data_IF_865388996055
#
_entry.id   IF_865388996055
#
_cell.length_a   1.000
_cell.length_b   1.000
_cell.length_c   1.000
_cell.angle_alpha   90.00
_cell.angle_beta   90.00
_cell.angle_gamma   90.00
#
_symmetry.space_group_name_H-M   'P 1'
#
loop_
_entity.id
_entity.type
_entity.pdbx_description
1 polymer ?
#
# COMPACT_ATOMS: atom_id res chain seq x y z
N UNK A 1 -15.11 -2.88 23.24
CA UNK A 1 -14.44 -1.46 22.20
C UNK A 1 -14.26 -1.67 21.04
N UNK A 2 -15.23 -1.36 20.22
CA UNK A 2 -15.09 -1.37 19.03
C UNK A 2 -14.59 -0.28 18.31
N UNK A 3 -13.28 0.20 18.18
CA UNK A 3 -12.36 1.06 17.73
C UNK A 3 -12.50 1.35 16.33
N UNK A 4 -13.11 2.54 15.53
CA UNK A 4 -12.83 2.38 13.69
C UNK A 4 -12.08 2.52 13.52
N UNK A 5 -11.79 1.58 12.15
CA UNK A 5 -10.55 1.48 11.41
C UNK A 5 -10.43 1.79 11.04
N UNK A 6 -8.75 2.28 10.91
CA UNK A 6 -8.23 3.74 10.56
C UNK A 6 -7.34 3.07 9.25
N UNK A 7 -7.32 4.21 7.81
CA UNK A 7 -7.08 4.04 7.05
C UNK A 7 -5.55 4.83 6.70
N UNK A 8 -5.05 4.53 5.94
CA UNK A 8 -3.43 5.06 5.51
C UNK A 8 -3.96 5.22 3.78
N UNK A 9 -2.85 6.22 3.28
CA UNK A 9 -2.79 6.48 1.65
C UNK A 9 -1.55 6.43 1.76
N UNK A 10 -0.87 5.41 0.39
CA UNK A 10 0.45 5.07 0.09
C UNK A 10 0.58 5.78 -1.15
N UNK A 11 1.81 6.13 -1.36
CA UNK A 11 2.06 6.48 -2.95
C UNK A 11 3.32 5.03 -2.81
N UNK A 12 3.43 4.60 -3.68
CA UNK A 12 4.19 3.64 -4.05
C UNK A 12 4.94 3.57 -5.64
N UNK A 13 6.35 4.23 -5.72
CA UNK A 13 6.50 4.19 -7.34
C UNK A 13 6.77 2.91 -7.69
N UNK A 14 7.02 3.16 -9.44
CA UNK A 14 6.79 1.68 -9.87
C UNK A 14 5.81 0.73 -9.73
N UNK A 15 5.09 0.72 -8.95
CA UNK A 15 3.90 0.15 -8.72
C UNK A 15 2.59 -0.02 -9.65
N UNK A 16 2.94 1.30 -10.62
CA UNK A 16 2.18 1.36 -12.17
C UNK A 16 1.28 -0.10 -12.82
N UNK A 17 2.17 -0.91 -12.73
CA UNK A 17 2.00 -1.92 -13.52
C UNK A 17 1.22 -2.89 -13.15
N UNK A 18 0.03 -4.01 -13.62
CA UNK A 18 -0.60 -4.83 -13.33
C UNK A 18 0.28 -5.59 -12.11
N UNK A 19 1.10 -6.68 -12.72
CA UNK A 19 2.26 -7.05 -11.64
C UNK A 19 2.47 -6.68 -10.67
N UNK A 20 3.31 -5.78 -10.84
CA UNK A 20 3.50 -4.78 -9.44
C UNK A 20 2.05 -4.48 -8.22
N UNK A 21 1.35 -3.90 -8.69
CA UNK A 21 0.05 -3.87 -7.88
C UNK A 21 -0.34 -4.99 -7.45
N UNK A 22 -0.05 -6.02 -7.59
CA UNK A 22 -0.89 -7.44 -7.51
C UNK A 22 -0.08 -7.95 -6.37
N UNK A 23 1.93 -7.40 -6.70
CA UNK A 23 3.20 -7.85 -5.42
C UNK A 23 2.84 -7.00 -4.17
N UNK A 24 1.98 -5.74 -4.80
CA UNK A 24 2.14 -4.41 -3.76
C UNK A 24 0.26 -4.99 -2.66
N UNK A 25 -0.67 -5.36 -3.20
CA UNK A 25 -1.49 -5.79 -2.33
C UNK A 25 -1.28 -6.93 -1.63
N UNK A 26 -0.55 -7.50 -2.24
CA UNK A 26 -0.17 -9.24 -1.42
C UNK A 26 0.98 -8.93 -0.25
N UNK A 27 1.73 -7.99 -0.08
CA UNK A 27 2.77 -7.34 0.87
C UNK A 27 1.78 -7.38 1.66
N UNK A 28 0.51 -5.92 1.78
CA UNK A 28 -0.23 -5.07 2.37
C UNK A 28 -1.32 -6.14 3.06
N UNK A 29 -1.58 -7.08 2.46
CA UNK A 29 -2.80 -8.15 3.17
C UNK A 29 -1.88 -8.99 3.87
N UNK A 30 -0.77 -9.19 3.89
CA UNK A 30 0.27 -9.98 4.39
C UNK A 30 0.15 -9.89 5.67
N UNK A 31 -0.06 -8.15 6.05
CA UNK A 31 0.29 -7.69 7.39
C UNK A 31 -0.80 -7.83 8.60
N UNK A 32 -0.35 -7.99 9.38
CA UNK A 32 -1.48 -8.38 10.65
C UNK A 32 -2.02 -7.50 11.26
N UNK A 33 -3.73 -7.68 11.10
CA UNK A 33 -4.76 -6.20 11.41
C UNK A 33 -5.17 -5.64 10.17
N UNK A 34 -4.15 -5.54 8.99
CA UNK A 34 -4.75 -5.32 7.76
C UNK A 34 -6.08 -5.71 7.03
N UNK A 35 -7.26 -4.71 6.99
CA UNK A 35 -8.10 -5.03 7.13
C UNK A 35 -8.87 -5.16 5.55
N UNK A 36 -8.30 -4.34 5.05
CA UNK A 36 -8.67 -4.06 2.97
C UNK A 36 -7.18 -3.38 2.75
N UNK A 37 -6.95 -3.76 1.36
CA UNK A 37 -6.19 -3.15 0.55
C UNK A 37 -6.97 -2.38 -0.91
N UNK A 38 -6.25 -1.34 -0.95
CA UNK A 38 -6.87 -1.23 -2.29
C UNK A 38 -5.81 -0.34 -3.42
N UNK A 39 -5.85 -0.99 -4.22
CA UNK A 39 -5.07 -0.51 -4.91
C UNK A 39 -5.63 0.32 -5.92
N UNK A 40 -5.19 1.86 -6.17
CA UNK A 40 -6.34 2.27 -7.35
C UNK A 40 -5.38 2.49 -8.84
N UNK A 41 -6.00 2.11 -10.34
CA UNK A 41 -6.41 2.27 -11.27
C UNK A 41 -4.90 2.98 -11.69
N UNK A 42 -4.33 2.32 -12.66
CA UNK A 42 -3.26 3.73 -13.36
C UNK A 42 -4.10 4.44 -13.97
N UNK A 43 -3.43 5.65 -14.79
CA UNK A 43 -3.72 6.43 -15.80
C UNK A 43 -3.84 5.50 -17.11
N UNK A 44 -4.34 5.69 -17.84
CA UNK A 44 -4.08 4.74 -19.35
C UNK A 44 -2.78 4.80 -19.93
N UNK A 45 -1.90 5.32 -19.31
CA UNK A 45 -0.57 5.84 -20.27
C UNK A 45 0.42 5.64 -19.16
N UNK A 46 -0.20 4.49 -18.32
CA UNK A 46 1.05 4.05 -17.07
C UNK A 46 2.11 3.37 -17.99
N UNK A 47 3.41 4.09 -17.61
CA UNK A 47 4.66 3.68 -17.77
C UNK A 47 5.04 3.23 -16.74
N UNK A 48 6.57 2.45 -17.14
CA UNK A 48 7.36 1.64 -16.11
C UNK A 48 7.68 2.98 -15.20
N UNK A 49 7.58 2.69 -13.58
CA UNK A 49 7.82 4.00 -13.19
C UNK A 49 6.69 4.63 -12.64
N UNK A 50 5.50 4.65 -13.02
CA UNK A 50 4.50 5.62 -12.68
C UNK A 50 4.04 5.02 -11.29
N UNK A 51 4.10 5.64 -10.42
CA UNK A 51 3.38 5.47 -8.76
C UNK A 51 2.08 5.26 -8.93
N UNK A 52 1.75 3.68 -7.88
CA UNK A 52 0.35 3.61 -7.65
C UNK A 52 0.20 4.94 -6.68
N UNK A 53 -1.18 4.76 -6.27
CA UNK A 53 -1.83 5.16 -5.67
C UNK A 53 -2.53 3.65 -4.11
N UNK A 54 -2.33 4.12 -2.80
CA UNK A 54 -3.36 2.32 -2.09
C UNK A 54 -3.34 3.12 -0.79
N UNK A 55 -5.22 2.57 -0.91
CA UNK A 55 -5.53 2.84 0.26
C UNK A 55 -5.56 1.64 1.11
N UNK A 56 -5.10 1.70 2.18
CA UNK A 56 -4.24 0.23 3.52
C UNK A 56 -5.83 0.66 4.75
N UNK A 57 -6.81 -0.16 4.89
CA UNK A 57 -7.69 0.02 6.08
C UNK A 57 -6.85 -1.49 7.10
N UNK A 58 -7.21 -0.84 8.44
CA UNK A 58 -6.34 -1.42 9.20
C UNK A 58 -6.99 -1.06 10.44
N UNK A 59 -7.11 -1.99 11.74
CA UNK A 59 -7.50 -2.01 12.72
C UNK A 59 -6.36 -0.12 14.05
N UNK A 60 -6.90 -0.31 14.48
CA UNK A 60 -6.74 0.67 15.27
C UNK A 60 -6.02 0.56 16.58
N UNK A 61 -4.94 1.07 16.50
CA UNK A 61 -4.25 0.97 17.58
C UNK A 61 -2.77 0.61 17.66
N UNK A 62 -1.99 0.58 16.05
CA UNK A 62 -1.05 0.42 16.18
C UNK A 62 -0.19 1.20 14.88
N UNK A 63 0.72 1.91 14.80
CA UNK A 63 1.45 3.11 13.95
C UNK A 63 1.93 2.24 12.78
N UNK A 64 1.05 1.54 12.10
CA UNK A 64 1.46 0.86 11.14
C UNK A 64 1.72 1.79 9.74
N UNK A 65 2.08 2.85 9.64
CA UNK A 65 2.06 3.61 8.42
C UNK A 65 3.52 3.36 8.27
N UNK A 66 5.14 3.15 9.10
CA UNK A 66 6.50 3.23 8.50
C UNK A 66 6.55 1.71 8.48
N UNK A 67 5.67 0.69 8.98
CA UNK A 67 5.50 -0.82 8.91
C UNK A 67 4.92 -0.98 7.26
N UNK A 68 3.92 -0.74 6.85
CA UNK A 68 3.36 -0.62 5.69
C UNK A 68 4.60 0.36 4.34
N UNK A 69 5.37 1.04 4.86
CA UNK A 69 6.06 1.62 4.02
C UNK A 69 7.72 0.73 4.29
N UNK A 70 7.69 0.07 5.19
CA UNK A 70 9.16 -0.66 5.57
C UNK A 70 9.42 -1.88 5.01
N UNK A 71 7.23 -3.11 4.98
CA UNK A 71 7.26 -4.10 3.94
C UNK A 71 7.41 -3.98 2.86
N UNK A 72 6.92 -2.45 2.04
CA UNK A 72 7.03 -2.45 1.11
C UNK A 72 8.40 -2.35 0.44
N UNK A 73 9.13 -1.55 1.20
CA UNK A 73 10.74 -1.16 1.06
C UNK A 73 11.26 -2.67 0.63
N UNK A 74 10.95 -3.73 1.69
CA UNK A 74 11.41 -5.16 1.67
C UNK A 74 11.04 -5.91 0.43
N UNK A 75 9.89 -5.80 -0.34
CA UNK A 75 9.58 -6.01 -1.43
C UNK A 75 9.70 -5.55 -2.79
N UNK A 76 11.01 -4.60 -2.30
CA UNK A 76 11.15 -4.04 -3.88
C UNK A 76 10.83 -2.53 -4.06
N UNK A 77 10.21 -1.78 -3.42
CA UNK A 77 9.27 -0.49 -3.45
C UNK A 77 10.41 0.59 -2.62
N UNK A 78 11.41 1.04 -2.66
CA UNK A 78 12.01 1.54 -1.71
C UNK A 78 11.13 2.83 -1.57
N UNK A 79 10.67 3.53 -2.50
CA UNK A 79 10.53 5.22 -2.50
C UNK A 79 8.83 5.24 -1.88
N UNK A 80 8.24 3.82 -1.50
CA UNK A 80 7.27 3.74 -0.87
C UNK A 80 6.60 4.88 0.18
N UNK A 81 5.76 6.24 0.37
CA UNK A 81 5.46 6.72 1.33
C UNK A 81 4.37 7.12 1.34
N UNK A 82 3.70 7.60 2.87
CA UNK A 82 2.59 7.94 3.42
C UNK A 82 2.28 9.59 2.46
N UNK A 83 0.92 9.03 2.13
CA UNK A 83 0.40 10.72 2.03
C UNK A 83 -0.60 11.50 2.76
#
# INVERSE_FOLDING_TARGET
MTGEPCKVRLRVPGAGLPGARDRVRAVLQGLPGVLRVRVDPPPPAAVPGTPALVTVTFLPGARRSAEFVAALAEAGFPGAQVL
#
